data_IF_074839793484
#
_entry.id   IF_074839793484
#
_cell.length_a   1.000
_cell.length_b   1.000
_cell.length_c   1.000
_cell.angle_alpha   90.00
_cell.angle_beta   90.00
_cell.angle_gamma   90.00
#
_symmetry.space_group_name_H-M   'P 1'
#
loop_
_entity.id
_entity.type
_entity.pdbx_description
1 polymer ?
#
# COMPACT_ATOMS: atom_id res chain seq x y z
N UNK A 1 5.57 7.05 -23.26
CA UNK A 1 4.11 6.51 -22.90
C UNK A 1 4.73 5.10 -22.38
N UNK A 2 4.16 4.75 -21.45
CA UNK A 2 4.32 3.48 -20.83
C UNK A 2 3.43 2.54 -21.61
N UNK A 3 3.95 1.54 -22.44
CA UNK A 3 3.37 0.38 -23.28
C UNK A 3 3.57 -0.76 -22.33
N UNK A 4 2.98 -1.40 -21.86
CA UNK A 4 2.95 -2.64 -20.88
C UNK A 4 3.49 -3.77 -22.02
N UNK A 5 4.70 -4.17 -21.31
CA UNK A 5 5.83 -5.23 -21.84
C UNK A 5 5.18 -6.68 -22.38
N UNK A 6 3.69 -6.76 -21.90
CA UNK A 6 3.17 -8.37 -21.66
C UNK A 6 1.98 -8.02 -23.14
N UNK A 7 1.36 -7.47 -22.94
CA UNK A 7 0.53 -7.11 -23.68
C UNK A 7 0.28 -6.00 -24.60
N UNK A 8 1.23 -5.11 -25.03
CA UNK A 8 1.19 -4.15 -25.50
C UNK A 8 0.29 -2.78 -25.35
N UNK A 9 -0.26 -2.76 -24.27
CA UNK A 9 -1.58 -1.69 -23.81
C UNK A 9 -0.98 -0.65 -23.78
N UNK A 10 -1.46 0.90 -23.65
CA UNK A 10 -1.05 2.08 -23.59
C UNK A 10 -1.83 2.45 -22.56
N UNK A 11 -2.80 1.60 -21.94
CA UNK A 11 -3.65 1.91 -21.14
C UNK A 11 -2.43 2.23 -20.09
N UNK A 12 -3.07 3.30 -18.42
CA UNK A 12 -2.60 3.66 -18.03
C UNK A 12 -2.91 2.85 -16.58
N UNK A 13 -1.82 2.26 -16.04
CA UNK A 13 -1.76 1.24 -15.19
C UNK A 13 -2.76 1.53 -13.88
N UNK A 14 -3.33 0.53 -13.53
CA UNK A 14 -4.33 0.38 -12.35
C UNK A 14 -3.65 0.01 -10.97
N UNK A 15 -3.63 0.88 -10.29
CA UNK A 15 -3.35 0.53 -8.90
C UNK A 15 -4.12 -0.36 -8.39
N UNK A 16 -3.83 -1.70 -8.09
CA UNK A 16 -4.95 -2.91 -7.09
C UNK A 16 -4.57 -2.30 -5.48
N UNK A 17 -5.64 -2.45 -4.77
CA UNK A 17 -5.24 -2.42 -3.57
C UNK A 17 -5.50 -1.41 -2.89
N UNK A 18 -5.52 -0.26 -3.59
CA UNK A 18 -5.41 1.43 -3.34
C UNK A 18 -6.33 1.48 -1.86
N UNK A 19 -7.31 0.53 -1.41
CA UNK A 19 -7.96 0.35 -0.28
C UNK A 19 -7.35 0.20 0.73
N UNK A 20 -6.13 -0.40 0.81
CA UNK A 20 -5.16 -0.48 1.88
C UNK A 20 -4.90 0.76 2.21
N UNK A 21 -4.61 1.90 1.43
CA UNK A 21 -4.09 3.00 1.77
C UNK A 21 -5.02 3.52 3.28
N UNK A 22 -6.19 3.78 3.19
CA UNK A 22 -6.89 3.92 4.24
C UNK A 22 -6.67 3.02 5.04
N UNK A 23 -6.87 1.74 5.04
CA UNK A 23 -6.48 1.27 6.04
C UNK A 23 -5.45 1.13 6.87
N UNK A 24 -4.35 1.28 6.50
CA UNK A 24 -3.27 1.54 6.62
C UNK A 24 -3.01 2.67 7.93
N UNK A 25 -4.03 4.09 7.57
CA UNK A 25 -3.88 5.51 8.38
C UNK A 25 -4.63 4.91 9.27
N UNK A 26 -5.76 4.02 9.36
CA UNK A 26 -6.80 3.40 10.21
C UNK A 26 -5.89 2.52 11.38
N UNK A 27 -4.82 1.83 10.88
CA UNK A 27 -3.79 1.14 12.06
C UNK A 27 -2.85 2.25 12.79
N UNK A 28 -2.64 3.46 11.84
CA UNK A 28 -1.84 3.88 12.53
C UNK A 28 -2.46 5.17 13.63
N UNK A 29 -4.04 5.22 13.38
CA UNK A 29 -4.48 5.97 14.67
C UNK A 29 -3.97 5.40 16.11
N UNK A 30 -3.71 3.68 16.00
CA UNK A 30 -3.78 3.25 17.33
C UNK A 30 -2.35 3.59 18.33
N UNK A 31 -1.26 3.26 17.53
CA UNK A 31 0.26 3.94 18.07
C UNK A 31 0.39 5.52 17.90
N UNK A 32 -0.55 6.29 17.22
CA UNK A 32 -0.74 7.58 18.02
C UNK A 32 -1.41 8.26 18.80
N UNK A 33 -2.20 7.66 19.45
CA UNK A 33 -3.44 7.82 20.41
C UNK A 33 -2.47 7.31 21.84
N UNK A 34 -2.03 6.35 21.66
CA UNK A 34 -1.01 5.65 22.94
C UNK A 34 0.06 6.54 22.98
N UNK A 35 1.06 7.21 21.66
CA UNK A 35 1.46 7.99 22.25
C UNK A 35 1.42 9.43 22.59
N UNK A 36 0.27 9.64 22.37
CA UNK A 36 -0.51 10.95 22.81
C UNK A 36 -0.49 10.73 24.36
N UNK A 37 -1.11 9.74 24.61
CA UNK A 37 -1.16 9.33 26.09
C UNK A 37 -0.01 9.10 26.73
N UNK A 38 1.19 8.83 26.26
CA UNK A 38 2.19 9.06 26.50
C UNK A 38 3.11 7.65 27.46
N UNK A 39 2.13 6.25 26.60
CA UNK A 39 2.50 5.21 26.52
C UNK A 39 3.92 4.88 25.54
N UNK A 40 4.30 3.71 25.85
CA UNK A 40 5.67 3.17 25.49
C UNK A 40 5.68 2.80 24.25
N UNK A 41 6.67 2.59 23.37
CA UNK A 41 6.28 2.82 21.63
C UNK A 41 6.34 1.32 21.18
N UNK A 42 5.59 0.11 21.74
CA UNK A 42 5.70 -1.00 21.49
C UNK A 42 4.74 -0.94 20.57
N UNK A 43 3.64 -0.43 20.33
CA UNK A 43 3.05 -0.17 18.68
C UNK A 43 3.68 0.12 17.78
N UNK A 44 4.77 0.81 17.51
CA UNK A 44 5.64 1.53 16.75
C UNK A 44 5.78 0.55 15.64
N UNK A 45 6.42 -0.81 16.24
CA UNK A 45 6.99 -2.11 15.17
C UNK A 45 5.58 -2.55 14.68
N UNK A 46 4.72 -2.71 15.14
CA UNK A 46 3.77 -3.83 14.61
C UNK A 46 3.16 -2.33 13.69
N UNK A 47 3.22 -1.06 13.85
CA UNK A 47 2.52 -0.48 12.74
C UNK A 47 3.22 -0.06 11.89
N UNK A 48 4.45 0.14 11.76
CA UNK A 48 5.92 0.00 10.51
C UNK A 48 5.76 -1.50 9.92
N UNK A 49 5.45 -2.58 10.31
CA UNK A 49 5.20 -3.86 9.83
C UNK A 49 4.08 -3.77 8.72
N UNK A 50 2.60 -3.20 9.02
CA UNK A 50 2.15 -2.80 8.50
C UNK A 50 2.11 -1.99 7.27
N UNK A 51 2.57 -1.00 7.52
CA UNK A 51 2.67 -0.11 6.57
C UNK A 51 3.82 -0.86 5.25
N UNK A 52 5.06 -1.34 5.31
CA UNK A 52 5.92 -2.18 4.65
C UNK A 52 4.71 -3.04 4.04
N UNK A 53 3.88 -3.83 4.76
CA UNK A 53 3.28 -4.64 3.82
C UNK A 53 2.18 -4.37 3.23
N UNK A 54 1.61 -3.15 3.69
CA UNK A 54 0.52 -2.36 2.81
C UNK A 54 1.66 -1.95 1.37
N UNK A 55 2.51 -1.10 1.75
CA UNK A 55 3.00 -0.97 0.39
C UNK A 55 3.50 -1.91 -0.82
N UNK A 56 4.09 -2.96 -0.12
CA UNK A 56 3.92 -4.46 -0.99
C UNK A 56 3.15 -4.74 -1.37
N UNK A 57 1.35 -4.78 -1.02
CA UNK A 57 0.54 -5.29 -1.28
C UNK A 57 -0.14 -3.98 -2.30
N UNK A 58 0.11 -3.18 -2.48
CA UNK A 58 -0.20 -1.82 -3.41
C UNK A 58 1.08 -2.07 -4.68
N UNK A 59 0.16 -2.92 -5.48
CA UNK A 59 0.36 -3.00 -7.01
C UNK A 59 -0.03 -2.44 -7.96
N UNK A 60 0.80 -2.15 -8.86
CA UNK A 60 0.58 -1.71 -10.51
C UNK A 60 0.42 -2.54 -10.97
N UNK A 61 -0.83 -2.92 -11.70
CA UNK A 61 -1.22 -3.84 -12.95
C UNK A 61 -1.30 -3.49 -13.66
N UNK A 62 -1.53 -4.08 -14.94
CA UNK A 62 -1.60 -3.33 -16.21
C UNK A 62 -3.56 -3.92 -16.29
N UNK A 63 -4.27 -3.22 -16.61
CA UNK A 63 -5.66 -2.57 -16.45
C UNK A 63 -6.44 -3.93 -17.87
N UNK A 64 -5.35 -4.28 -18.79
CA UNK A 64 -6.37 -5.47 -19.34
C UNK A 64 -5.37 -6.73 -19.34
N UNK A 65 -3.89 -7.25 -19.20
CA UNK A 65 -3.61 -8.35 -18.87
C UNK A 65 -3.66 -8.67 -17.63
N UNK A 66 -3.64 -7.67 -16.62
CA UNK A 66 -3.42 -8.04 -15.13
C UNK A 66 -2.29 -8.01 -14.31
N UNK A 67 -1.35 -8.15 -15.23
CA UNK A 67 0.14 -8.37 -15.36
C UNK A 67 0.71 -6.97 -14.15
N UNK A 68 1.61 -8.05 -13.19
CA UNK A 68 2.15 -6.48 -12.55
C UNK A 68 3.01 -5.69 -13.45
N UNK A 69 3.41 -4.39 -13.31
CA UNK A 69 4.34 -3.67 -13.70
C UNK A 69 5.00 -3.82 -12.72
N UNK A 70 6.09 -3.97 -12.93
CA UNK A 70 7.37 -3.66 -11.65
C UNK A 70 7.95 -2.53 -11.99
#
# INVERSE_FOLDING_TARGET
MHKCAYCGNTQPPVLKNIWLIPATLLVWLVPIAFLSHGYWPFFLLPAIAFTVWSLIAVKRECGRCGRRLL
#
